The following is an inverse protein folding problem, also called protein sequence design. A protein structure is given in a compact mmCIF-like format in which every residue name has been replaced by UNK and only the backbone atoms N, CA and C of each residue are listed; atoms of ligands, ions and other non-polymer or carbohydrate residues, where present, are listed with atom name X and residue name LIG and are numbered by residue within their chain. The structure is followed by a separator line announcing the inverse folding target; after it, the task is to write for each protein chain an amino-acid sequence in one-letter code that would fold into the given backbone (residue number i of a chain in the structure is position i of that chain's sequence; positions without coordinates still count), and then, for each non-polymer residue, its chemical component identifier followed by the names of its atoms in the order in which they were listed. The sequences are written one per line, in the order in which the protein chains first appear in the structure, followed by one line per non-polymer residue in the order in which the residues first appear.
data_IF_317998295352
#
_entry.id   IF_317998295352
#
_cell.length_a   1.000
_cell.length_b   1.000
_cell.length_c   1.000
_cell.angle_alpha   90.00
_cell.angle_beta   90.00
_cell.angle_gamma   90.00
#
_symmetry.space_group_name_H-M   'P 1'
#
loop_
_entity.id
_entity.type
_entity.pdbx_description
1 polymer ?
#
# COMPACT_ATOMS: atom_id res chain seq x y z
N UNK A 1 59.54 -45.34 7.02
CA UNK A 1 60.09 -44.09 6.65
C UNK A 1 58.99 -43.72 4.84
N UNK A 2 58.56 -43.02 5.62
CA UNK A 2 57.03 -42.49 4.95
C UNK A 2 57.75 -41.78 3.51
N UNK A 3 57.10 -42.40 2.81
CA UNK A 3 56.73 -41.09 1.43
C UNK A 3 55.76 -40.19 1.37
N UNK A 4 55.85 -39.10 1.24
CA UNK A 4 54.83 -38.11 0.27
C UNK A 4 55.67 -37.81 -0.30
N UNK A 5 54.36 -37.46 -1.61
CA UNK A 5 54.51 -36.88 -2.73
C UNK A 5 52.97 -36.45 -3.72
N UNK A 6 52.42 -35.12 -3.87
CA UNK A 6 51.31 -34.74 -4.27
C UNK A 6 51.12 -34.82 -6.09
N UNK A 7 50.19 -35.38 -6.37
CA UNK A 7 49.42 -34.14 -7.32
C UNK A 7 48.41 -35.14 -8.19
N UNK A 8 46.95 -34.66 -7.95
CA UNK A 8 45.99 -34.36 -9.33
C UNK A 8 45.92 -35.56 -10.51
N UNK A 9 45.27 -36.32 -11.10
CA UNK A 9 43.96 -35.56 -12.05
C UNK A 9 43.16 -37.15 -12.28
N UNK A 10 41.98 -36.73 -11.85
CA UNK A 10 40.38 -37.10 -13.14
C UNK A 10 39.93 -38.78 -12.35
N UNK A 11 39.25 -39.04 -11.07
CA UNK A 11 38.04 -39.73 -11.32
C UNK A 11 36.95 -38.70 -11.29
N UNK A 12 35.36 -38.48 -12.64
CA UNK A 12 34.99 -39.98 -12.75
C UNK A 12 34.03 -40.73 -12.12
N UNK A 13 32.79 -40.03 -12.19
CA UNK A 13 31.42 -40.53 -11.01
C UNK A 13 30.73 -39.51 -10.89
N UNK A 14 29.62 -40.01 -12.04
CA UNK A 14 28.18 -39.37 -12.20
C UNK A 14 26.92 -39.74 -11.26
N UNK A 15 25.88 -38.57 -11.36
CA UNK A 15 24.57 -39.40 -10.26
C UNK A 15 24.37 -38.66 -9.04
N UNK A 16 23.59 -37.63 -9.61
CA UNK A 16 22.37 -37.23 -8.60
C UNK A 16 22.54 -37.41 -7.35
N UNK A 17 22.21 -36.76 -6.39
CA UNK A 17 21.88 -36.05 -5.23
C UNK A 17 21.20 -34.80 -5.07
N UNK A 18 19.76 -34.22 -5.11
CA UNK A 18 19.15 -32.94 -5.02
C UNK A 18 19.36 -32.31 -4.23
N UNK A 19 20.35 -31.63 -3.79
CA UNK A 19 21.04 -30.73 -2.99
C UNK A 19 20.39 -29.50 -2.77
N UNK A 20 19.30 -29.65 -2.72
CA UNK A 20 18.23 -28.68 -2.39
C UNK A 20 18.81 -27.65 -1.38
N UNK A 21 19.32 -26.61 -1.12
CA UNK A 21 19.44 -26.03 0.33
C UNK A 21 17.93 -25.72 0.54
N UNK A 22 17.59 -25.78 1.81
CA UNK A 22 16.58 -25.07 2.41
C UNK A 22 16.98 -23.78 2.21
N UNK A 23 16.38 -23.14 1.44
CA UNK A 23 16.08 -21.78 1.43
C UNK A 23 15.36 -21.95 2.76
N UNK A 24 15.85 -21.00 3.94
CA UNK A 24 15.07 -20.28 4.58
C UNK A 24 14.23 -20.01 4.49
N UNK A 25 12.91 -20.66 3.99
CA UNK A 25 11.27 -20.18 4.33
C UNK A 25 11.19 -19.78 5.31
N UNK A 26 11.61 -18.00 4.98
CA UNK A 26 10.75 -17.08 6.50
C UNK A 26 9.12 -17.47 6.39
N UNK A 27 8.52 -18.18 7.06
CA UNK A 27 7.05 -17.96 7.28
C UNK A 27 6.62 -16.88 7.66
N UNK A 28 5.93 -16.08 6.63
CA UNK A 28 5.15 -14.49 6.86
C UNK A 28 5.34 -13.92 8.61
N UNK A 29 5.60 -13.58 8.67
CA UNK A 29 5.79 -12.49 9.87
C UNK A 29 4.98 -11.07 9.19
N UNK A 30 4.97 -10.95 8.05
CA UNK A 30 4.63 -10.07 7.35
C UNK A 30 3.21 -8.96 7.63
N UNK A 31 2.13 -9.69 7.81
CA UNK A 31 0.71 -9.41 8.69
C UNK A 31 0.42 -8.50 9.47
N UNK A 32 1.91 -8.48 10.95
CA UNK A 32 1.96 -7.84 11.90
C UNK A 32 2.17 -6.34 11.28
N UNK A 33 3.62 -5.98 10.97
CA UNK A 33 3.89 -5.29 10.25
C UNK A 33 3.42 -4.19 9.18
N UNK A 34 2.30 -4.90 8.57
CA UNK A 34 1.60 -3.99 7.35
C UNK A 34 0.88 -3.99 8.43
N UNK A 35 -0.04 -4.25 9.44
CA UNK A 35 -1.10 -3.94 10.44
C UNK A 35 -0.82 -2.33 10.96
N UNK A 36 0.63 -2.81 11.64
CA UNK A 36 1.19 -1.49 12.46
C UNK A 36 1.53 -0.18 11.36
N UNK A 37 1.97 -0.85 10.29
CA UNK A 37 2.50 0.68 9.64
C UNK A 37 0.54 1.29 8.85
N UNK A 38 -0.20 0.16 8.85
CA UNK A 38 -2.21 0.77 8.32
C UNK A 38 -2.26 1.89 9.35
N UNK A 39 -1.79 1.02 11.02
CA UNK A 39 -2.22 1.88 12.10
C UNK A 39 -1.51 3.27 12.39
N UNK A 40 -0.34 3.31 12.31
CA UNK A 40 0.39 4.88 11.84
C UNK A 40 0.13 5.76 11.24
N UNK A 41 -0.40 5.01 9.73
CA UNK A 41 -1.31 5.66 9.00
C UNK A 41 -2.41 6.37 8.99
N UNK A 42 -3.15 5.59 9.51
CA UNK A 42 -4.48 5.58 10.31
C UNK A 42 -4.40 7.21 11.01
N UNK A 43 -3.38 6.99 12.11
CA UNK A 43 -3.05 7.94 13.24
C UNK A 43 -2.84 9.75 12.63
N UNK A 44 -2.16 9.59 11.64
CA UNK A 44 -1.09 10.20 10.62
C UNK A 44 -2.21 10.89 9.90
N UNK A 45 -3.13 10.14 8.86
CA UNK A 45 -4.55 10.77 8.72
C UNK A 45 -5.56 11.90 9.43
N UNK A 46 -5.80 10.86 10.28
CA UNK A 46 -6.92 11.43 11.45
C UNK A 46 -6.19 13.04 12.52
N UNK A 47 -4.83 12.90 12.42
CA UNK A 47 -4.53 14.24 12.62
C UNK A 47 -4.12 15.36 11.77
N UNK A 48 -3.63 14.78 10.65
CA UNK A 48 -3.72 15.75 9.50
C UNK A 48 -5.03 16.26 9.35
N UNK A 49 -6.20 15.44 8.67
CA UNK A 49 -7.45 15.70 8.73
C UNK A 49 -8.47 16.28 9.67
N UNK A 50 -8.01 16.04 10.96
CA UNK A 50 -9.10 15.96 11.92
C UNK A 50 -10.25 15.85 11.92
N UNK A 51 -11.05 16.18 11.78
CA UNK A 51 -12.41 16.47 11.74
C UNK A 51 -13.06 15.92 10.34
N UNK A 52 -12.46 16.24 9.27
CA UNK A 52 -12.49 15.84 7.78
C UNK A 52 -11.90 14.23 7.73
N UNK A 53 -11.59 13.60 8.87
CA UNK A 53 -11.55 12.47 8.28
C UNK A 53 -12.15 11.47 9.43
N UNK A 54 -13.17 10.65 8.79
CA UNK A 54 -13.69 9.60 9.88
C UNK A 54 -13.50 7.76 9.54
N UNK A 55 -13.57 7.27 10.99
CA UNK A 55 -12.43 5.75 10.68
C UNK A 55 -14.15 4.86 10.75
N UNK A 56 -14.19 4.34 9.90
CA UNK A 56 -15.59 3.16 10.26
C UNK A 56 -14.38 2.15 10.47
N UNK A 57 -14.24 1.29 11.95
CA UNK A 57 -13.79 -0.16 12.03
C UNK A 57 -14.42 -1.16 11.35
N UNK A 58 -13.86 -1.86 11.17
CA UNK A 58 -14.17 -3.30 10.32
C UNK A 58 -13.43 -4.13 9.63
N UNK A 59 -13.83 -5.24 8.60
CA UNK A 59 -12.89 -5.98 8.17
C UNK A 59 -13.26 -5.61 6.41
N UNK A 60 -12.39 -4.83 5.88
CA UNK A 60 -11.76 -4.22 6.38
C UNK A 60 -12.06 -2.51 6.79
N UNK A 61 -11.13 -1.78 7.35
CA UNK A 61 -11.46 -0.68 8.16
C UNK A 61 -11.71 0.54 6.97
N UNK A 62 -12.43 1.64 6.79
CA UNK A 62 -13.09 2.15 5.71
C UNK A 62 -12.62 3.62 6.32
N UNK A 63 -11.84 4.59 5.59
CA UNK A 63 -11.25 5.63 6.05
C UNK A 63 -11.47 6.79 5.11
N UNK A 64 -12.77 7.46 5.88
CA UNK A 64 -13.32 8.58 4.97
C UNK A 64 -12.92 9.95 5.58
N UNK A 65 -12.79 10.65 3.89
CA UNK A 65 -11.73 11.82 3.91
C UNK A 65 -12.35 13.07 3.20
N UNK A 66 -13.15 13.71 3.61
CA UNK A 66 -13.71 15.24 3.27
C UNK A 66 -13.21 16.12 2.64
N UNK A 67 -12.81 15.95 0.86
CA UNK A 67 -11.80 17.26 0.01
C UNK A 67 -12.48 18.20 -0.44
N UNK A 68 -11.58 19.44 -0.29
CA UNK A 68 -12.20 20.83 -0.41
C UNK A 68 -10.89 21.24 -1.04
N UNK A 69 -11.48 22.11 -2.31
CA UNK A 69 -10.39 22.85 -2.56
C UNK A 69 -9.21 23.91 -1.34
N UNK A 70 -7.97 23.75 -1.84
CA UNK A 70 -7.42 24.82 -0.79
C UNK A 70 -7.62 26.14 -0.88
N UNK A 71 -8.45 26.79 -0.21
CA UNK A 71 -9.28 27.98 -0.52
C UNK A 71 -8.15 30.13 -0.16
N UNK A 72 -7.45 29.47 0.96
CA UNK A 72 -6.43 30.69 0.95
C UNK A 72 -5.50 30.65 -0.66
N UNK A 73 -5.50 32.55 -0.62
CA UNK A 73 -4.37 32.76 -1.71
C UNK A 73 -5.00 32.43 -3.61
N UNK A 74 -5.55 31.24 -3.20
CA UNK A 74 -5.93 31.23 -4.67
C UNK A 74 -6.97 30.73 -5.19
N UNK A 75 -8.03 31.73 -4.50
CA UNK A 75 -8.86 32.51 -5.40
C UNK A 75 -10.38 31.16 -4.93
N UNK A 76 -10.43 30.10 -4.49
CA UNK A 76 -11.20 29.45 -4.41
C UNK A 76 -12.20 29.63 -2.65
N UNK A 77 -11.56 30.67 -2.27
CA UNK A 77 -12.70 31.11 -0.77
C UNK A 77 -13.96 31.18 -0.88
N UNK A 78 -14.66 31.30 -2.17
CA UNK A 78 -15.99 31.51 -2.13
C UNK A 78 -16.86 30.45 -3.11
N UNK A 79 -15.91 29.73 -3.03
CA UNK A 79 -16.31 27.99 -3.18
C UNK A 79 -16.45 27.00 -2.73
N UNK A 80 -18.08 26.73 -2.61
CA UNK A 80 -18.47 25.51 -2.03
C UNK A 80 -18.57 24.06 -2.38
N UNK A 81 -17.05 23.88 -2.73
CA UNK A 81 -16.97 22.33 -3.48
C UNK A 81 -16.59 21.37 -2.51
N UNK A 82 -16.79 20.50 -2.79
CA UNK A 82 -16.38 19.24 -1.68
C UNK A 82 -16.38 17.92 -2.33
N UNK A 83 -16.32 16.94 -2.11
CA UNK A 83 -16.34 15.25 -2.29
C UNK A 83 -16.00 14.61 -0.88
N UNK A 84 -15.99 13.36 -0.77
CA UNK A 84 -16.28 12.63 0.34
C UNK A 84 -14.98 11.29 -0.67
N UNK A 85 -13.84 10.97 -0.07
CA UNK A 85 -13.09 9.90 -0.53
C UNK A 85 -13.05 8.94 0.86
N UNK A 86 -13.66 7.81 -0.11
CA UNK A 86 -13.22 6.44 0.58
C UNK A 86 -12.52 5.86 0.09
N UNK A 87 -11.28 5.33 1.02
CA UNK A 87 -10.44 4.31 1.10
C UNK A 87 -10.75 2.83 1.56
N UNK A 88 -10.27 2.12 1.25
CA UNK A 88 -10.15 0.69 1.55
C UNK A 88 -9.41 -0.18 1.46
N UNK A 89 -8.68 -0.64 2.58
CA UNK A 89 -6.99 -1.34 2.26
C UNK A 89 -7.30 -2.71 2.54
N UNK A 90 -7.07 -3.16 1.69
CA UNK A 90 -7.39 -4.70 2.13
C UNK A 90 -6.27 -5.63 2.34
N UNK A 91 -6.28 -6.83 2.72
CA UNK A 91 -4.95 -7.66 2.76
C UNK A 91 -3.71 -7.57 1.87
N UNK A 92 -2.46 -7.09 2.58
CA UNK A 92 -1.72 -6.66 1.23
C UNK A 92 -1.37 -5.59 1.03
N UNK A 93 -2.33 -4.55 1.76
CA UNK A 93 -1.54 -3.12 1.26
C UNK A 93 -0.34 -3.07 2.52
N UNK A 94 0.53 -2.23 2.16
CA UNK A 94 0.56 -1.36 0.98
C UNK A 94 1.27 -1.94 -1.17
N UNK A 95 1.31 -2.91 -0.56
CA UNK A 95 1.92 -3.84 -1.80
C UNK A 95 0.90 -4.09 -2.45
N UNK A 96 -0.80 -4.13 -2.37
CA UNK A 96 -1.62 -3.87 -3.48
C UNK A 96 -2.66 -2.43 -2.80
N UNK A 97 -2.83 -2.03 -3.90
CA UNK A 97 -3.39 -0.64 -4.04
C UNK A 97 -4.36 -0.54 -3.24
N UNK A 98 -5.30 0.29 -2.40
CA UNK A 98 -6.20 0.47 -1.68
C UNK A 98 -7.44 0.81 -2.76
N UNK A 99 -8.70 0.00 -2.15
CA UNK A 99 -9.97 0.59 -3.21
C UNK A 99 -10.07 2.11 -3.04
N UNK A 100 -10.68 3.05 -3.98
CA UNK A 100 -10.80 4.13 -3.91
C UNK A 100 -12.49 4.54 -4.25
N UNK A 101 -13.01 5.02 -3.62
CA UNK A 101 -14.31 5.87 -4.28
C UNK A 101 -14.64 7.11 -3.91
N UNK A 102 -15.20 8.01 -4.95
CA UNK A 102 -15.66 9.13 -4.38
C UNK A 102 -16.77 9.63 -4.60
N UNK A 103 -17.42 10.05 -3.74
CA UNK A 103 -18.92 10.69 -3.55
C UNK A 103 -18.99 12.22 -3.64
N UNK A 104 -19.43 12.82 -4.75
CA UNK A 104 -19.51 14.37 -4.89
C UNK A 104 -20.65 14.55 -3.94
N UNK A 105 -20.37 15.65 -3.26
CA UNK A 105 -20.90 16.48 -2.38
C UNK A 105 -21.38 17.72 -2.79
N UNK A 106 -20.55 19.11 -2.53
CA UNK A 106 -21.25 20.06 -2.83
C UNK A 106 -20.75 20.95 -3.87
N UNK A 107 -20.91 21.52 -5.01
CA UNK A 107 -20.37 22.19 -6.10
C UNK A 107 -20.00 21.60 -7.17
N UNK A 108 -19.51 19.98 -6.90
CA UNK A 108 -19.19 18.73 -7.30
C UNK A 108 -20.03 17.51 -8.46
N UNK A 109 -19.98 17.93 -9.27
CA UNK A 109 -20.72 16.84 -10.36
C UNK A 109 -20.33 15.22 -10.40
N UNK A 110 -21.31 14.81 -10.74
CA UNK A 110 -20.52 13.52 -11.31
C UNK A 110 -19.57 13.07 -11.90
N UNK A 111 -20.02 13.80 -13.48
CA UNK A 111 -18.86 13.72 -14.11
C UNK A 111 -17.41 14.05 -13.44
N UNK A 112 -17.16 14.98 -12.94
CA UNK A 112 -15.66 16.09 -12.46
C UNK A 112 -15.32 14.97 -10.97
N UNK A 113 -16.27 14.16 -10.69
CA UNK A 113 -16.31 13.21 -9.53
C UNK A 113 -15.30 11.93 -10.05
N UNK A 114 -15.77 11.71 -11.16
CA UNK A 114 -15.24 10.36 -11.91
C UNK A 114 -13.60 10.87 -12.34
N UNK A 115 -14.22 11.86 -12.80
CA UNK A 115 -12.72 12.51 -13.69
C UNK A 115 -11.74 12.58 -12.62
N UNK A 116 -11.97 13.07 -11.66
CA UNK A 116 -10.87 12.84 -10.20
C UNK A 116 -10.64 11.81 -9.63
N UNK A 117 -11.81 10.61 -9.55
CA UNK A 117 -11.85 9.59 -9.29
C UNK A 117 -10.34 8.73 -10.55
N UNK A 118 -10.55 9.15 -11.79
CA UNK A 118 -9.61 8.66 -12.66
C UNK A 118 -8.19 8.99 -12.24
N UNK A 119 -7.99 10.59 -12.09
CA UNK A 119 -7.12 11.24 -11.67
C UNK A 119 -5.77 10.30 -10.12
N UNK A 120 -6.42 9.91 -9.48
CA UNK A 120 -6.27 9.34 -8.17
C UNK A 120 -5.67 7.80 -8.50
N UNK A 121 -6.53 7.21 -9.83
CA UNK A 121 -6.16 6.03 -9.70
C UNK A 121 -4.54 5.67 -10.67
N UNK A 122 -4.74 7.07 -11.72
CA UNK A 122 -3.15 7.07 -12.38
C UNK A 122 -2.42 7.24 -11.69
N UNK A 123 -2.29 8.14 -9.92
CA UNK A 123 -0.99 8.06 -9.13
C UNK A 123 -0.90 6.42 -8.42
N UNK A 124 -1.44 6.24 -8.52
CA UNK A 124 -1.55 4.67 -7.51
C UNK A 124 -0.77 3.69 -8.49
N UNK A 125 -1.23 3.61 -9.81
CA UNK A 125 -0.41 2.93 -10.88
C UNK A 125 1.04 2.79 -11.16
N UNK A 126 1.30 3.70 -10.38
CA UNK A 126 3.34 4.17 -10.59
C UNK A 126 4.22 3.20 -9.33
#
# INVERSE_FOLDING_TARGET
MGHSSKKKKRGGGGKRAKGRTPLKDHPHHQGADDNELLAEEITALCAIFQEDCKIVPGPPAQIFIKLRPYSKDMGFEDLDVSAVLLVRCFPGYPYKSPKLQITPEKGLTNDDAEKLLSLLHDQLGK
#
